data_IF_994861916120
#
_entry.id   IF_994861916120
#
_cell.length_a   1.000
_cell.length_b   1.000
_cell.length_c   1.000
_cell.angle_alpha   90.00
_cell.angle_beta   90.00
_cell.angle_gamma   90.00
#
_symmetry.space_group_name_H-M   'P 1'
#
loop_
_entity.id
_entity.type
_entity.pdbx_description
1 polymer ?
#
# COMPACT_ATOMS: atom_id res chain seq x y z
N UNK A 1 10.59 7.49 10.84
CA UNK A 1 8.91 7.64 9.78
C UNK A 1 9.48 8.50 8.74
N UNK A 2 9.69 8.32 7.33
CA UNK A 2 9.50 9.55 6.10
C UNK A 2 8.28 10.39 6.66
N UNK A 3 8.74 11.40 6.61
CA UNK A 3 7.32 12.22 6.20
C UNK A 3 7.10 13.00 4.78
N UNK A 4 5.80 11.60 4.32
CA UNK A 4 5.37 11.47 2.96
C UNK A 4 4.22 11.98 2.89
N UNK A 5 3.90 13.14 2.59
CA UNK A 5 2.75 13.76 2.29
C UNK A 5 1.12 12.68 2.40
N UNK A 6 -0.25 11.95 2.95
CA UNK A 6 -0.99 11.58 2.61
C UNK A 6 -1.24 11.29 1.07
N UNK A 7 -0.79 10.18 0.16
CA UNK A 7 -1.70 9.77 -0.63
C UNK A 7 -3.09 9.36 -0.45
N UNK A 8 -3.65 10.17 -1.31
CA UNK A 8 -4.95 9.01 -1.85
C UNK A 8 -5.18 7.60 -2.21
N UNK A 9 -6.42 7.19 -1.79
CA UNK A 9 -6.35 5.27 -2.69
C UNK A 9 -5.95 5.59 -4.04
N UNK A 10 -7.02 6.65 -4.65
CA UNK A 10 -7.20 7.11 -5.65
C UNK A 10 -6.31 7.38 -6.97
N UNK A 11 -4.97 7.72 -6.18
CA UNK A 11 -4.00 8.90 -7.00
C UNK A 11 -2.73 7.52 -7.78
N UNK A 12 -2.58 6.04 -7.60
CA UNK A 12 -1.45 5.83 -8.29
C UNK A 12 -2.28 4.26 -8.83
N UNK A 13 -2.77 4.41 -10.14
CA UNK A 13 -2.29 3.49 -11.44
C UNK A 13 -3.24 2.01 -11.17
N UNK A 14 -3.74 1.60 -9.98
CA UNK A 14 -4.94 0.44 -9.79
C UNK A 14 -6.42 0.61 -9.41
N UNK A 15 -6.90 0.83 -10.08
CA UNK A 15 -8.73 1.43 -10.19
C UNK A 15 -9.40 0.14 -9.30
N UNK A 16 -8.81 -0.99 -9.15
CA UNK A 16 -9.16 -2.51 -8.58
C UNK A 16 -9.23 -2.36 -6.88
N UNK A 17 -7.41 -1.98 -6.71
CA UNK A 17 -7.65 -1.56 -5.33
C UNK A 17 -8.19 -0.63 -4.55
N UNK A 18 -8.15 0.63 -5.23
CA UNK A 18 -9.25 1.76 -4.99
C UNK A 18 -10.57 1.25 -4.64
N UNK A 19 -11.30 0.33 -5.67
CA UNK A 19 -12.75 0.00 -5.42
C UNK A 19 -12.75 -0.78 -4.30
N UNK A 20 -11.82 -1.98 -4.15
CA UNK A 20 -11.96 -2.90 -2.86
C UNK A 20 -11.55 -2.20 -1.72
N UNK A 21 -10.52 -1.51 -1.61
CA UNK A 21 -10.47 -0.60 -0.29
C UNK A 21 -10.79 0.44 0.26
N UNK A 22 -11.57 1.81 -1.30
CA UNK A 22 -12.63 2.99 -0.82
C UNK A 22 -13.78 2.95 -0.15
N UNK A 23 -14.49 1.56 0.70
CA UNK A 23 -15.16 1.71 1.76
C UNK A 23 -14.59 1.52 2.80
N UNK A 24 -13.21 1.10 2.87
CA UNK A 24 -12.72 0.82 4.41
C UNK A 24 -11.64 1.70 4.46
N UNK A 25 -11.01 1.99 3.95
CA UNK A 25 -9.82 2.80 4.12
C UNK A 25 -10.05 3.97 2.90
N UNK A 26 -9.56 5.99 3.32
CA UNK A 26 -9.10 6.43 2.88
C UNK A 26 -8.26 7.08 2.67
N UNK A 27 -7.42 6.31 3.27
CA UNK A 27 -6.00 6.68 3.14
C UNK A 27 -5.14 6.13 3.17
N UNK A 28 -3.52 5.66 2.91
CA UNK A 28 -2.65 4.88 3.60
C UNK A 28 -2.22 5.40 4.62
N UNK A 29 -1.68 4.51 5.67
CA UNK A 29 -1.37 5.14 6.57
C UNK A 29 0.81 5.41 6.10
N UNK A 30 1.63 5.88 6.97
CA UNK A 30 3.26 6.02 6.57
C UNK A 30 3.71 5.24 6.20
N UNK A 31 3.32 3.81 7.02
CA UNK A 31 4.12 2.98 6.46
C UNK A 31 3.93 1.97 5.39
N UNK A 32 2.56 2.07 4.99
CA UNK A 32 1.74 1.16 3.73
C UNK A 32 2.22 2.64 2.64
N UNK A 33 2.18 3.68 2.99
CA UNK A 33 2.62 4.47 1.75
C UNK A 33 3.82 4.17 1.54
N UNK A 34 5.10 4.38 2.85
CA UNK A 34 6.39 4.01 2.27
C UNK A 34 6.47 2.39 1.29
N UNK A 35 5.68 1.67 1.68
CA UNK A 35 6.23 0.47 1.14
C UNK A 35 5.48 0.11 -0.19
N UNK A 36 3.98 0.87 -0.35
CA UNK A 36 3.77 0.93 -1.88
C UNK A 36 4.43 1.54 -2.82
N UNK A 37 5.65 2.62 -2.64
CA UNK A 37 6.49 2.91 -3.77
C UNK A 37 7.49 2.05 -3.86
N UNK A 38 7.38 0.79 -3.07
CA UNK A 38 8.46 0.41 -3.55
C UNK A 38 8.18 -1.08 -4.20
N UNK A 39 6.67 -1.07 -3.79
CA UNK A 39 6.21 -2.61 -4.19
C UNK A 39 5.62 -2.23 -5.82
N UNK A 40 5.33 -0.58 -6.18
CA UNK A 40 4.93 -0.44 -7.39
C UNK A 40 6.17 -0.16 -8.31
N UNK A 41 7.37 0.61 -7.74
CA UNK A 41 8.22 1.09 -8.36
C UNK A 41 8.82 0.05 -9.07
N UNK A 42 9.14 -1.11 -7.94
CA UNK A 42 10.06 -2.12 -8.53
C UNK A 42 9.92 -3.83 -8.48
N UNK A 43 10.57 -4.91 -8.70
CA UNK A 43 9.67 -6.26 -8.35
C UNK A 43 10.96 -6.65 -7.52
N UNK A 44 11.28 -6.01 -6.73
CA UNK A 44 12.68 -6.03 -5.76
C UNK A 44 11.86 -6.81 -4.86
N UNK A 45 12.50 -7.85 -3.65
CA UNK A 45 11.86 -8.42 -2.36
C UNK A 45 12.01 -7.15 -1.69
N UNK A 46 10.97 -7.30 -0.66
CA UNK A 46 10.54 -6.34 0.40
C UNK A 46 10.57 -6.83 1.43
N UNK A 47 10.85 -6.61 2.54
CA UNK A 47 10.45 -6.81 3.92
C UNK A 47 9.78 -5.90 4.87
N UNK A 48 8.69 -6.19 5.21
CA UNK A 48 7.79 -5.25 5.90
C UNK A 48 7.77 -5.42 7.50
N UNK A 49 8.52 -5.14 8.55
CA UNK A 49 8.73 -5.00 9.74
C UNK A 49 7.53 -3.91 10.61
N UNK A 50 6.57 -4.30 10.91
CA UNK A 50 5.74 -3.33 12.34
C UNK A 50 5.33 -4.22 12.50
N UNK A 51 4.20 -3.32 13.73
CA UNK A 51 3.43 -3.81 14.80
C UNK A 51 2.35 -4.86 14.25
N UNK A 52 1.40 -5.76 14.99
CA UNK A 52 0.31 -6.09 14.57
C UNK A 52 -1.13 -4.93 14.80
N UNK A 53 -1.65 -4.89 13.40
CA UNK A 53 -3.16 -3.73 13.66
C UNK A 53 -2.58 -3.00 12.35
N UNK A 54 -1.18 -3.06 12.13
CA UNK A 54 -1.58 -1.46 11.35
C UNK A 54 -1.84 -1.59 9.73
N UNK A 55 -2.02 -2.30 9.59
CA UNK A 55 -2.49 -2.76 8.52
C UNK A 55 -1.50 -3.55 7.36
N UNK A 56 -0.35 -4.77 7.47
CA UNK A 56 0.70 -5.38 7.19
C UNK A 56 0.01 -5.88 5.73
N UNK A 57 -1.37 -6.70 6.25
CA UNK A 57 -1.79 -7.46 5.46
C UNK A 57 -2.16 -6.80 3.96
N UNK A 58 -2.72 -5.64 4.02
CA UNK A 58 -2.70 -4.88 2.80
C UNK A 58 -1.96 -4.50 2.20
N UNK A 59 -0.59 -4.60 2.60
CA UNK A 59 0.92 -4.97 1.75
C UNK A 59 0.93 -5.54 0.78
N UNK A 60 0.51 -7.04 1.71
CA UNK A 60 0.95 -8.05 0.56
C UNK A 60 0.00 -8.48 -0.03
N UNK A 61 -1.87 -7.97 0.12
CA UNK A 61 -2.94 -7.97 -0.71
C UNK A 61 -2.14 -6.77 -1.98
N UNK A 62 -1.59 -5.84 -1.43
CA UNK A 62 -0.79 -4.43 -2.73
C UNK A 62 -0.15 -5.65 -3.61
N UNK A 63 1.10 -6.43 -2.82
CA UNK A 63 1.74 -7.29 -4.08
C UNK A 63 1.04 -8.39 -4.96
N UNK A 64 0.44 -9.18 -4.12
CA UNK A 64 -0.63 -10.29 -5.50
C UNK A 64 -1.47 -9.40 -5.87
N UNK A 65 -2.05 -8.33 -5.93
CA UNK A 65 -2.63 -7.88 -7.33
C UNK A 65 -1.90 -6.92 -8.17
N UNK A 66 -0.50 -6.59 -7.85
CA UNK A 66 0.06 -6.55 -9.45
C UNK A 66 0.61 -7.61 -9.92
N UNK A 67 0.49 -8.83 -9.23
CA UNK A 67 1.20 -10.18 -9.78
C UNK A 67 -0.18 -10.49 -11.15
N UNK A 68 -1.19 -10.56 -10.68
CA UNK A 68 -2.71 -10.66 -11.94
C UNK A 68 -2.60 -9.86 -12.77
#
# INVERSE_FOLDING_TARGET
LLDLQPLPLSSRHNNELGSVYSPTIRTFNKIQMQVSQALYANDDNIFVSAPTGIGKMICAEFALLRLE
#
